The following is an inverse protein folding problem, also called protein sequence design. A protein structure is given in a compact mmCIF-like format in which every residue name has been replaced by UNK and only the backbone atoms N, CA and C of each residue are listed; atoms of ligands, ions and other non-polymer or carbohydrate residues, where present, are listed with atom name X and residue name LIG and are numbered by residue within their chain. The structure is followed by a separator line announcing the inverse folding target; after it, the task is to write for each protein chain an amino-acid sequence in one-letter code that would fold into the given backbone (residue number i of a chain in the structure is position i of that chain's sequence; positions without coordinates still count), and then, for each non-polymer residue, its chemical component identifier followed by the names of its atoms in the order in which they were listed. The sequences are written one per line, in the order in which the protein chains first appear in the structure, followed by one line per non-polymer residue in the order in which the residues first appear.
data_IF_108257615968
#
_entry.id   IF_108257615968
#
_cell.length_a   1.000
_cell.length_b   1.000
_cell.length_c   1.000
_cell.angle_alpha   90.00
_cell.angle_beta   90.00
_cell.angle_gamma   90.00
#
_symmetry.space_group_name_H-M   'P 1'
#
loop_
_entity.id
_entity.type
_entity.pdbx_description
1 polymer ?
#
# COMPACT_ATOMS: atom_id res chain seq x y z
N UNK A 1 -2.70 4.69 -4.94
CA UNK A 1 -3.04 3.76 -3.89
C UNK A 1 -3.72 4.40 -2.50
N UNK A 2 -5.06 4.04 -2.73
CA UNK A 2 -5.27 4.75 -0.77
C UNK A 2 -4.84 3.88 0.48
N UNK A 3 -4.75 4.80 1.17
CA UNK A 3 -4.23 3.86 2.46
C UNK A 3 -5.24 4.49 3.83
N UNK A 4 -5.74 3.98 4.14
CA UNK A 4 -6.59 4.59 5.62
C UNK A 4 -6.03 3.75 6.85
N UNK A 5 -5.78 4.71 8.05
CA UNK A 5 -5.55 4.02 9.06
C UNK A 5 -6.62 4.72 10.14
N UNK A 6 -6.84 3.12 10.61
CA UNK A 6 -8.35 3.26 11.58
C UNK A 6 -8.35 2.62 12.63
N UNK A 7 -8.56 3.41 13.75
CA UNK A 7 -8.52 3.17 15.34
C UNK A 7 -9.34 3.66 16.40
N UNK A 8 -9.95 3.50 17.11
CA UNK A 8 -10.76 4.48 18.06
C UNK A 8 -11.30 3.30 19.01
N UNK A 9 -12.34 4.44 20.06
CA UNK A 9 -12.66 4.03 21.39
C UNK A 9 -14.28 2.62 20.89
N UNK A 10 -15.12 3.75 19.48
CA UNK A 10 -16.28 2.63 19.16
C UNK A 10 -16.07 2.38 18.06
N UNK A 11 -17.38 1.89 17.48
CA UNK A 11 -17.49 0.93 16.64
C UNK A 11 -16.43 -0.56 15.62
N UNK A 12 -16.66 -0.87 14.64
CA UNK A 12 -15.82 -1.95 14.38
C UNK A 12 -14.55 -2.09 14.48
N UNK A 13 -13.79 -0.70 14.17
CA UNK A 13 -12.38 -0.28 14.39
C UNK A 13 -12.03 -0.37 15.82
N UNK A 14 -13.18 0.13 16.68
CA UNK A 14 -12.81 0.01 18.23
C UNK A 14 -11.40 -0.67 18.65
N UNK A 15 -9.98 -0.30 19.07
CA UNK A 15 -9.18 -1.08 19.36
C UNK A 15 -8.32 -1.11 20.44
N UNK A 16 -9.24 -0.45 22.12
CA UNK A 16 -8.98 -0.68 23.12
C UNK A 16 -9.18 -2.02 23.43
N UNK A 17 -10.03 -2.86 23.32
CA UNK A 17 -9.99 -4.10 23.88
C UNK A 17 -9.60 -5.73 22.60
N UNK A 18 -10.05 -6.54 22.86
CA UNK A 18 -10.09 -8.13 21.60
C UNK A 18 -10.16 -7.54 20.21
N UNK A 19 -9.48 -7.89 19.32
CA UNK A 19 -9.73 -7.77 17.87
C UNK A 19 -10.79 -8.76 17.50
N UNK A 20 -11.13 -9.54 18.12
CA UNK A 20 -12.57 -10.42 17.93
C UNK A 20 -13.44 -9.79 16.95
N UNK A 21 -14.16 -8.46 17.54
CA UNK A 21 -14.78 -8.04 16.86
C UNK A 21 -14.46 -7.58 15.66
N UNK A 22 -13.15 -7.11 15.13
CA UNK A 22 -13.07 -6.90 13.52
C UNK A 22 -12.37 -7.91 12.66
N UNK A 23 -11.93 -9.23 14.04
CA UNK A 23 -11.40 -10.08 12.63
C UNK A 23 -13.23 -11.41 12.16
N UNK A 24 -14.14 -11.14 13.46
CA UNK A 24 -15.27 -11.65 12.97
C UNK A 24 -15.86 -10.49 11.76
N UNK A 25 -15.99 -9.54 11.82
CA UNK A 25 -16.48 -8.43 10.71
C UNK A 25 -15.51 -8.67 9.52
N UNK A 26 -14.46 -9.05 9.54
CA UNK A 26 -13.77 -9.41 8.18
C UNK A 26 -14.25 -10.94 7.81
N UNK A 27 -14.18 -11.76 8.56
CA UNK A 27 -14.98 -13.09 8.60
C UNK A 27 -16.03 -13.37 7.47
N UNK A 28 -17.16 -12.25 8.05
CA UNK A 28 -18.41 -12.44 7.51
C UNK A 28 -18.66 -12.27 6.23
N UNK A 29 -17.71 -10.93 6.05
CA UNK A 29 -17.53 -10.86 4.76
C UNK A 29 -17.76 -11.86 3.39
N UNK A 30 -16.71 -12.76 4.00
CA UNK A 30 -16.36 -14.24 3.45
C UNK A 30 -17.37 -15.23 3.04
N UNK A 31 -17.99 -15.01 4.25
CA UNK A 31 -19.73 -15.66 3.93
C UNK A 31 -20.36 -15.54 2.94
N UNK A 32 -20.44 -14.92 2.10
CA UNK A 32 -21.02 -14.42 1.21
C UNK A 32 -20.29 -14.81 0.01
N UNK A 33 -18.80 -14.61 -0.46
CA UNK A 33 -18.19 -15.71 -1.69
C UNK A 33 -18.05 -16.83 -1.39
N UNK A 34 -18.04 -17.32 0.10
CA UNK A 34 -18.55 -18.74 -0.07
C UNK A 34 -19.97 -19.38 -0.71
N UNK A 35 -21.01 -18.86 0.04
CA UNK A 35 -22.10 -19.06 -0.80
C UNK A 35 -22.23 -19.14 -2.18
N UNK A 36 -21.56 -18.28 -2.92
CA UNK A 36 -21.49 -17.81 -4.30
C UNK A 36 -20.38 -18.98 -4.84
N UNK A 37 -19.79 -19.70 -4.09
CA UNK A 37 -18.62 -21.32 -4.66
C UNK A 37 -17.58 -20.59 -5.17
N UNK A 38 -17.21 -19.78 -4.37
CA UNK A 38 -15.94 -18.97 -4.33
C UNK A 38 -14.87 -19.58 -3.28
N UNK A 39 -13.72 -19.74 -3.59
CA UNK A 39 -12.44 -20.03 -2.38
C UNK A 39 -12.63 -18.79 -0.95
N UNK A 40 -12.77 -19.46 0.06
CA UNK A 40 -12.00 -18.76 1.15
C UNK A 40 -10.81 -18.03 1.40
N UNK A 41 -10.90 -16.98 0.87
CA UNK A 41 -9.01 -16.13 1.27
C UNK A 41 -8.67 -16.02 2.93
N UNK A 42 -8.08 -16.82 3.69
CA UNK A 42 -7.31 -17.00 5.08
C UNK A 42 -6.69 -15.65 4.97
N UNK A 43 -6.46 -15.46 6.36
CA UNK A 43 -5.34 -14.22 6.90
C UNK A 43 -3.82 -14.65 6.39
N UNK A 44 -3.16 -13.43 6.16
CA UNK A 44 -2.22 -14.03 5.74
C UNK A 44 -1.14 -13.11 6.75
N UNK A 45 -0.10 -13.32 6.88
CA UNK A 45 1.21 -12.85 7.87
C UNK A 45 2.18 -12.19 6.65
N UNK A 46 3.54 -11.80 7.26
CA UNK A 46 4.64 -11.53 6.82
C UNK A 46 5.11 -12.60 5.91
N UNK A 47 4.90 -14.19 6.43
CA UNK A 47 5.68 -15.55 5.44
C UNK A 47 4.24 -16.18 5.39
N UNK A 48 3.07 -15.78 5.91
CA UNK A 48 1.97 -17.36 5.94
C UNK A 48 0.89 -16.64 5.48
N UNK A 49 -0.03 -17.13 4.25
CA UNK A 49 -1.26 -17.25 3.54
C UNK A 49 -2.36 -18.00 4.11
N UNK A 50 -2.64 -18.93 5.35
CA UNK A 50 -3.41 -19.92 5.96
C UNK A 50 -3.22 -19.79 7.20
N UNK A 51 -3.47 -18.56 7.73
CA UNK A 51 -3.81 -18.01 9.29
C UNK A 51 -5.43 -18.17 9.45
N UNK A 52 -5.82 -18.98 10.64
CA UNK A 52 -7.29 -18.76 10.91
C UNK A 52 -7.82 -17.15 11.83
N UNK A 53 -8.30 -17.24 11.82
CA UNK A 53 -9.15 -16.19 12.63
C UNK A 53 -8.54 -16.53 14.27
N UNK A 54 -9.04 -17.55 14.70
CA UNK A 54 -8.68 -17.72 16.26
C UNK A 54 -6.80 -17.68 16.55
N UNK A 55 -6.53 -18.09 15.56
CA UNK A 55 -4.85 -17.42 16.07
C UNK A 55 -4.42 -16.42 15.86
N UNK A 56 -4.94 -15.53 14.60
CA UNK A 56 -5.11 -14.19 14.71
C UNK A 56 -5.36 -13.25 16.41
N UNK A 57 -6.87 -13.65 16.62
CA UNK A 57 -7.12 -13.30 18.11
C UNK A 57 -6.50 -13.41 18.72
N UNK A 58 -6.35 -14.55 19.11
CA UNK A 58 -4.80 -15.31 19.94
C UNK A 58 -3.39 -14.20 20.25
N UNK A 59 -3.44 -14.16 18.58
CA UNK A 59 -1.93 -13.94 18.84
C UNK A 59 -1.61 -11.87 19.08
N UNK A 60 -2.40 -11.38 18.47
CA UNK A 60 -2.75 -9.85 18.46
C UNK A 60 -2.86 -9.69 20.00
N UNK A 61 -4.00 -10.58 20.72
CA UNK A 61 -4.42 -9.86 21.96
C UNK A 61 -3.61 -10.59 22.94
N UNK A 62 -2.40 -11.09 23.02
CA UNK A 62 -1.18 -11.96 23.73
C UNK A 62 -0.25 -10.78 23.78
N UNK A 63 -0.39 -9.68 22.37
CA UNK A 63 1.15 -9.30 22.23
C UNK A 63 0.33 -7.35 22.52
N UNK A 64 0.07 -6.98 24.08
CA UNK A 64 0.08 -6.26 24.77
C UNK A 64 0.69 -5.38 26.04
N UNK A 65 2.05 -6.16 25.77
CA UNK A 65 2.77 -5.45 27.02
C UNK A 65 3.38 -4.54 27.38
N UNK A 66 2.78 -3.81 28.85
CA UNK A 66 2.78 -2.45 29.29
C UNK A 66 1.62 -1.74 28.51
N UNK A 67 0.57 -2.21 28.23
CA UNK A 67 -0.49 -1.34 27.42
C UNK A 67 -1.71 -1.11 28.87
N UNK A 68 -2.11 0.05 28.81
CA UNK A 68 -3.20 -0.19 29.82
C UNK A 68 -4.73 -0.24 29.03
N UNK A 69 -5.62 -0.03 29.91
CA UNK A 69 -7.26 -0.79 29.60
C UNK A 69 -7.32 0.50 28.02
N UNK A 70 -7.32 1.50 28.61
CA UNK A 70 -7.85 2.70 27.67
C UNK A 70 -6.57 2.91 26.19
N UNK A 71 -5.19 2.06 26.35
CA UNK A 71 -4.34 1.89 25.55
C UNK A 71 -5.14 1.43 24.40
N UNK A 72 -4.91 1.94 23.16
CA UNK A 72 -4.88 1.22 21.52
C UNK A 72 -4.06 0.00 21.86
N UNK A 73 -4.58 -1.08 21.25
CA UNK A 73 -4.25 -2.34 21.27
C UNK A 73 -3.68 -3.12 19.78
N UNK A 74 -4.43 -2.78 18.74
CA UNK A 74 -3.98 -2.66 17.68
C UNK A 74 -4.69 -1.73 16.49
N UNK A 75 -4.12 -1.52 15.61
CA UNK A 75 -4.65 -0.44 14.42
C UNK A 75 -5.29 -1.32 13.34
N UNK A 76 -6.14 -1.04 12.32
CA UNK A 76 -6.51 -1.28 11.30
C UNK A 76 -5.60 -0.55 10.53
N UNK A 77 -4.98 -0.78 9.44
CA UNK A 77 -5.16 -0.54 8.21
C UNK A 77 -4.99 -0.88 6.61
N UNK A 78 -6.02 0.11 6.13
CA UNK A 78 -6.82 -0.19 4.64
C UNK A 78 -5.71 0.38 3.40
N UNK A 79 -5.66 -0.73 2.64
CA UNK A 79 -4.67 -0.86 1.61
C UNK A 79 -5.97 -1.06 0.49
N UNK A 80 -6.35 0.11 -0.29
CA UNK A 80 -7.22 0.13 -1.42
C UNK A 80 -6.47 0.76 -2.65
N UNK A 81 -6.04 -0.09 -3.21
CA UNK A 81 -5.57 0.19 -4.50
C UNK A 81 -6.86 0.89 -5.62
N UNK A 82 -6.28 1.66 -6.71
CA UNK A 82 -7.19 1.86 -7.68
C UNK A 82 -7.30 0.88 -8.58
N UNK A 83 -8.70 0.86 -9.28
CA UNK A 83 -8.88 0.18 -10.56
C UNK A 83 -7.76 -0.22 -11.25
N UNK A 84 -6.67 1.00 -11.74
CA UNK A 84 -5.96 1.23 -12.63
C UNK A 84 -4.15 0.21 -12.34
N UNK A 85 -4.63 0.57 -10.72
CA UNK A 85 -2.95 -0.09 -10.01
C UNK A 85 -3.50 -1.57 -10.27
N UNK A 86 -4.97 -1.88 -9.82
CA UNK A 86 -5.08 -3.34 -10.02
C UNK A 86 -4.79 -3.94 -11.28
N UNK A 87 -5.45 -3.08 -12.61
CA UNK A 87 -5.22 -3.98 -13.81
C UNK A 87 -3.19 -4.07 -14.19
N UNK A 88 -3.02 -2.55 -13.71
CA UNK A 88 -1.30 -3.14 -13.58
C UNK A 88 -0.79 -4.30 -12.64
N UNK A 89 -0.99 -4.54 -11.90
CA UNK A 89 -0.63 -5.61 -10.73
C UNK A 89 -1.31 -7.04 -12.00
N UNK A 90 -1.99 -6.45 -12.74
CA UNK A 90 -2.76 -8.17 -13.49
C UNK A 90 -2.16 -8.39 -14.92
N UNK A 91 -1.90 -6.92 -15.69
CA UNK A 91 -0.70 -7.40 -16.55
C UNK A 91 0.79 -8.22 -16.56
N UNK A 92 1.36 -7.94 -15.22
CA UNK A 92 2.71 -8.49 -14.84
C UNK A 92 2.12 -10.08 -14.63
N UNK A 93 2.52 -11.02 -15.81
CA UNK A 93 3.11 -11.93 -14.96
C UNK A 93 1.66 -13.26 -14.86
N UNK A 94 2.25 -14.45 -14.23
CA UNK A 94 1.32 -15.68 -13.89
C UNK A 94 0.53 -15.67 -12.88
N UNK A 95 1.19 -15.01 -11.57
CA UNK A 95 0.35 -14.85 -10.48
C UNK A 95 -0.45 -13.50 -10.54
N UNK A 96 -1.56 -14.31 -9.69
CA UNK A 96 -3.31 -13.49 -9.45
C UNK A 96 -3.07 -11.96 -8.96
N UNK A 97 -3.77 -11.47 -9.00
CA UNK A 97 -3.78 -10.49 -8.03
C UNK A 97 -3.76 -9.74 -7.17
N UNK A 98 -4.26 -10.88 -6.09
CA UNK A 98 -4.29 -10.95 -4.58
C UNK A 98 -2.70 -11.23 -4.00
N UNK A 99 -2.22 -12.75 -4.91
CA UNK A 99 -0.74 -12.80 -4.85
C UNK A 99 -0.24 -11.76 -5.14
N UNK A 100 0.29 -11.31 -5.80
CA UNK A 100 0.79 -9.94 -6.05
C UNK A 100 0.47 -8.69 -4.74
N UNK A 101 -0.55 -8.37 -4.64
CA UNK A 101 -0.61 -7.46 -3.86
C UNK A 101 -0.62 -7.75 -2.13
N UNK A 102 -0.89 -9.08 -1.84
CA UNK A 102 0.32 -9.88 -1.09
C UNK A 102 1.52 -9.41 -0.94
N UNK A 103 2.22 -9.82 -1.89
CA UNK A 103 3.85 -9.83 -1.90
C UNK A 103 4.22 -8.08 -1.67
N UNK A 104 3.48 -7.20 -2.54
CA UNK A 104 3.71 -5.53 -2.49
C UNK A 104 3.41 -5.14 -0.98
N UNK A 105 2.21 -5.74 -0.27
CA UNK A 105 2.13 -5.54 1.12
C UNK A 105 3.51 -5.91 2.13
N UNK A 106 3.97 -6.99 2.26
CA UNK A 106 4.61 -7.82 2.36
C UNK A 106 6.44 -7.19 2.43
N UNK A 107 6.51 -6.89 0.99
CA UNK A 107 8.04 -6.28 1.00
C UNK A 107 8.34 -5.20 0.64
N UNK A 108 7.16 -4.20 0.35
CA UNK A 108 6.84 -2.29 0.83
C UNK A 108 6.00 -1.99 1.95
N UNK A 109 4.96 -1.99 1.56
CA UNK A 109 3.90 -1.70 2.44
C UNK A 109 4.36 -1.77 3.78
N UNK A 110 4.91 -2.53 4.42
CA UNK A 110 5.27 -2.98 5.52
C UNK A 110 6.55 -2.68 6.33
N UNK A 111 7.02 -2.44 5.39
CA UNK A 111 8.45 -1.88 5.67
C UNK A 111 8.49 -0.32 5.71
N UNK A 112 7.91 0.44 4.56
CA UNK A 112 6.87 2.22 4.92
C UNK A 112 6.72 2.46 6.01
N UNK A 113 5.44 1.53 6.23
CA UNK A 113 5.00 1.81 7.79
C UNK A 113 5.90 1.00 8.66
N UNK A 114 6.64 0.00 9.12
CA UNK A 114 7.49 -0.23 10.40
C UNK A 114 8.92 1.25 9.96
N UNK A 115 9.19 1.33 9.06
CA UNK A 115 10.46 2.37 8.52
C UNK A 115 9.60 3.79 9.19
N UNK A 116 8.86 4.06 9.08
CA UNK A 116 7.64 5.16 9.20
C UNK A 116 7.74 5.85 10.62
N UNK A 117 8.03 4.68 11.56
CA UNK A 117 8.08 4.82 12.97
C UNK A 117 9.20 5.83 13.56
N UNK A 118 10.71 5.45 12.84
CA UNK A 118 12.23 6.19 13.20
C UNK A 118 12.41 5.48 14.13
N UNK A 119 12.47 3.63 14.46
CA UNK A 119 12.76 3.13 15.38
C UNK A 119 13.75 1.99 15.07
N UNK A 120 14.22 1.82 13.74
CA UNK A 120 14.96 0.83 13.21
C UNK A 120 14.38 -0.28 12.97
N UNK A 121 13.25 0.12 12.47
CA UNK A 121 11.97 -1.49 12.42
C UNK A 121 12.18 -2.08 10.76
N UNK A 122 11.94 -3.40 10.72
CA UNK A 122 11.33 -3.90 9.44
C UNK A 122 9.92 -4.64 9.60
N UNK A 123 9.50 -4.65 8.43
CA UNK A 123 8.68 -5.44 8.32
C UNK A 123 8.58 -6.69 9.14
N UNK A 124 9.48 -7.49 8.92
CA UNK A 124 9.82 -8.48 9.94
C UNK A 124 9.67 -8.62 11.05
N UNK A 125 9.93 -7.32 11.90
CA UNK A 125 9.44 -6.47 13.68
C UNK A 125 8.06 -6.67 13.60
N UNK A 126 7.11 -6.48 12.88
CA UNK A 126 5.99 -6.29 13.09
C UNK A 126 5.03 -7.68 13.00
N UNK A 127 3.98 -7.25 14.07
CA UNK A 127 3.20 -8.48 14.46
C UNK A 127 1.37 -8.24 13.39
N UNK A 128 1.64 -8.30 12.39
CA UNK A 128 0.14 -7.93 11.63
C UNK A 128 -0.29 -8.87 11.26
N UNK A 129 -1.55 -9.15 10.64
CA UNK A 129 -2.43 -10.04 10.02
C UNK A 129 -3.30 -9.20 9.14
N UNK A 130 -2.92 -9.55 7.67
CA UNK A 130 -3.91 -9.01 6.49
C UNK A 130 -4.76 -10.14 6.19
N UNK A 131 -6.27 -9.54 5.29
CA UNK A 131 -7.08 -10.30 4.51
C UNK A 131 -7.36 -9.40 3.36
N UNK A 132 -7.74 -10.60 2.11
CA UNK A 132 -8.00 -9.41 0.98
C UNK A 132 -9.66 -9.59 0.93
N UNK A 133 -10.17 -8.47 0.63
CA UNK A 133 -11.26 -8.57 0.39
C UNK A 133 -11.82 -8.05 -0.74
N UNK A 134 -12.85 -8.53 -1.75
CA UNK A 134 -13.51 -8.20 -3.16
C UNK A 134 -14.74 -7.37 -2.86
N UNK A 135 -14.57 -6.32 -3.23
CA UNK A 135 -15.78 -5.51 -3.32
C UNK A 135 -16.16 -5.40 -4.71
N UNK A 136 -17.81 -5.99 -4.88
CA UNK A 136 -18.40 -6.25 -6.17
C UNK A 136 -18.63 -5.09 -6.82
N UNK A 137 -17.82 -4.68 -7.84
CA UNK A 137 -17.88 -3.59 -8.96
C UNK A 137 -19.72 -3.61 -9.25
N UNK A 138 -20.05 -2.60 -9.53
CA UNK A 138 -21.80 -2.39 -10.32
C UNK A 138 -21.53 -2.81 -12.00
N UNK A 139 -22.78 -3.33 -12.20
CA UNK A 139 -22.66 -4.24 -13.46
C UNK A 139 -21.60 -3.63 -14.38
N UNK A 140 -20.15 -4.16 -14.64
CA UNK A 140 -19.45 -3.90 -15.91
C UNK A 140 -18.19 -3.42 -15.59
N UNK A 141 -18.28 -3.69 -13.62
CA UNK A 141 -16.82 -2.72 -13.09
C UNK A 141 -16.05 -4.06 -12.71
N UNK A 142 -14.65 -4.01 -12.62
CA UNK A 142 -13.97 -5.23 -12.30
C UNK A 142 -14.06 -5.29 -10.26
N UNK A 143 -13.79 -6.04 -9.81
CA UNK A 143 -13.91 -6.43 -8.76
C UNK A 143 -12.86 -5.47 -7.94
N UNK A 144 -12.91 -4.44 -6.90
CA UNK A 144 -12.51 -3.85 -6.18
C UNK A 144 -11.37 -4.73 -4.88
N UNK A 145 -10.53 -4.75 -5.39
CA UNK A 145 -9.50 -5.87 -4.23
C UNK A 145 -8.68 -4.48 -3.54
N UNK A 146 -9.10 -4.95 -2.33
CA UNK A 146 -8.44 -4.11 -0.90
C UNK A 146 -8.13 -4.94 0.40
N UNK A 147 -7.44 -4.70 0.96
CA UNK A 147 -6.69 -5.45 2.33
C UNK A 147 -6.79 -4.42 3.67
N UNK A 148 -7.43 -5.45 4.52
CA UNK A 148 -7.58 -5.24 5.84
C UNK A 148 -6.72 -5.85 6.57
N UNK A 149 -5.43 -4.91 6.92
CA UNK A 149 -4.25 -5.44 8.27
C UNK A 149 -4.52 -4.84 9.46
N UNK A 150 -4.45 -5.82 10.25
CA UNK A 150 -4.53 -6.10 11.71
C UNK A 150 -3.22 -5.88 12.31
N UNK A 151 -3.21 -4.57 12.54
CA UNK A 151 -0.96 -4.65 13.01
C UNK A 151 -1.68 -4.14 14.61
N UNK A 152 -0.38 -4.87 15.43
CA UNK A 152 -0.48 -4.92 17.01
C UNK A 152 -0.07 -3.45 17.12
N UNK A 153 -0.35 -2.77 18.37
CA UNK A 153 0.10 -1.30 19.35
C UNK A 153 1.70 -1.82 18.66
N UNK A 154 2.24 -2.92 19.49
CA UNK A 154 3.54 -3.33 19.99
C UNK A 154 3.93 -4.29 18.69
N UNK A 155 5.68 -4.25 18.63
CA UNK A 155 6.31 -5.23 17.73
C UNK A 155 6.24 -6.27 17.83
N UNK A 156 6.67 -7.21 17.50
CA UNK A 156 6.12 -8.89 17.42
C UNK A 156 7.16 -9.17 19.19
N UNK A 157 8.49 -8.71 19.75
CA UNK A 157 9.32 -8.63 20.30
C UNK A 157 8.02 -8.36 21.36
N UNK A 158 7.26 -7.56 21.31
CA UNK A 158 6.52 -7.18 22.76
C UNK A 158 7.11 -5.79 23.26
N UNK A 159 7.97 -5.13 23.10
CA UNK A 159 8.91 -4.09 23.20
C UNK A 159 8.39 -3.02 23.43
N UNK A 160 8.70 -2.43 22.11
CA UNK A 160 8.22 -1.02 21.54
C UNK A 160 7.34 -0.59 21.21
N UNK A 161 6.33 0.36 21.39
CA UNK A 161 5.13 1.22 21.53
C UNK A 161 4.96 2.00 19.72
N UNK A 162 3.95 0.92 18.82
CA UNK A 162 3.99 1.55 17.78
C UNK A 162 2.40 2.07 17.25
N UNK A 163 2.31 3.28 17.56
CA UNK A 163 1.14 4.03 17.33
C UNK A 163 1.24 4.89 15.97
N UNK A 164 0.70 4.56 14.70
CA UNK A 164 0.88 5.32 13.81
C UNK A 164 -0.34 6.87 13.77
N UNK A 165 -1.06 6.22 14.73
CA UNK A 165 -2.10 7.57 14.82
C UNK A 165 -1.67 8.67 16.21
N UNK A 166 -0.25 8.13 16.41
CA UNK A 166 0.63 9.65 17.31
C UNK A 166 0.25 11.19 16.17
N UNK A 167 0.25 11.93 17.50
CA UNK A 167 0.77 13.46 17.25
C UNK A 167 2.14 14.34 16.95
N UNK A 168 2.73 13.34 17.27
CA UNK A 168 4.51 13.41 17.23
C UNK A 168 4.73 12.73 15.94
N UNK A 169 5.49 13.90 14.72
CA UNK A 169 5.85 13.88 13.64
C UNK A 169 7.86 13.88 14.20
N UNK A 170 8.44 12.88 13.93
CA UNK A 170 9.66 13.19 14.03
C UNK A 170 10.49 13.86 15.04
N UNK A 171 9.62 13.82 16.52
CA UNK A 171 10.32 14.33 17.83
C UNK A 171 11.82 13.78 17.91
N UNK A 172 13.03 14.58 18.37
CA UNK A 172 14.07 13.74 18.43
C UNK A 172 14.53 13.96 20.05
N UNK A 173 13.70 15.12 20.26
CA UNK A 173 14.19 15.31 21.75
C UNK A 173 12.82 15.18 23.30
N UNK A 174 13.49 14.83 23.83
CA UNK A 174 11.74 14.50 25.19
C UNK A 174 12.03 13.19 25.50
N UNK A 175 10.80 13.13 26.72
CA UNK A 175 10.70 11.67 26.71
C UNK A 175 9.77 10.67 25.79
N UNK A 176 9.35 11.66 24.47
CA UNK A 176 8.67 10.39 23.65
C UNK A 176 9.51 11.25 22.58
N UNK A 177 10.69 10.05 22.24
CA UNK A 177 11.12 10.48 20.58
C UNK A 177 10.85 9.27 19.36
N UNK A 178 10.97 9.50 18.13
CA UNK A 178 10.07 9.27 17.29
C UNK A 178 8.78 9.74 16.46
N UNK A 179 7.57 8.98 16.22
CA UNK A 179 6.65 9.43 15.56
C UNK A 179 6.30 8.92 14.24
N UNK A 180 5.24 9.15 13.49
CA UNK A 180 4.59 8.53 12.91
C UNK A 180 4.33 9.85 12.05
N UNK A 181 4.66 10.21 10.50
CA UNK A 181 3.92 11.14 9.95
C UNK A 181 3.24 10.68 8.80
N UNK A 182 2.04 10.53 9.10
CA UNK A 182 1.34 9.63 8.01
C UNK A 182 1.04 10.23 6.20
N UNK A 183 1.51 11.39 6.35
CA UNK A 183 1.39 11.74 4.90
C UNK A 183 2.59 11.38 4.26
N UNK A 184 3.93 11.49 4.73
CA UNK A 184 4.59 10.58 4.49
C UNK A 184 4.69 9.29 4.26
N UNK A 185 3.88 8.90 5.17
CA UNK A 185 3.71 7.18 4.77
C UNK A 185 2.65 6.89 3.65
N UNK A 186 2.06 7.62 3.34
CA UNK A 186 1.07 7.62 2.08
C UNK A 186 1.51 7.68 0.94
N UNK A 187 2.65 8.72 1.11
CA UNK A 187 3.38 8.88 -0.24
C UNK A 187 4.63 8.45 -0.20
N UNK A 188 5.28 7.71 0.43
CA UNK A 188 5.72 6.67 0.30
C UNK A 188 5.32 5.33 -0.31
N UNK A 189 4.28 4.90 0.30
CA UNK A 189 2.99 3.88 -0.66
C UNK A 189 2.91 4.10 -1.73
N UNK A 190 2.58 5.20 -2.23
CA UNK A 190 2.49 5.23 -3.31
C UNK A 190 4.17 5.16 -4.38
N UNK A 191 5.31 5.77 -3.95
CA UNK A 191 6.77 5.81 -4.69
C UNK A 191 6.85 4.30 -4.53
N UNK A 192 6.88 3.30 -3.43
CA UNK A 192 7.12 2.11 -3.46
C UNK A 192 6.24 1.39 -4.52
N UNK A 193 5.06 1.64 -4.79
CA UNK A 193 4.28 0.53 -5.11
C UNK A 193 4.70 1.42 -6.65
N UNK A 194 4.77 1.93 -7.00
CA UNK A 194 5.29 2.69 -8.60
C UNK A 194 6.65 2.31 -8.98
N UNK A 195 7.92 2.32 -7.96
CA UNK A 195 9.19 2.09 -8.26
C UNK A 195 8.89 0.20 -8.47
N UNK A 196 8.46 -0.61 -7.32
CA UNK A 196 8.44 -2.05 -7.51
C UNK A 196 7.56 -2.52 -8.26
N UNK A 197 6.25 -2.11 -8.94
CA UNK A 197 5.77 -2.62 -9.85
C UNK A 197 6.02 -2.12 -11.15
N UNK A 198 6.79 -0.85 -11.87
CA UNK A 198 6.62 -0.32 -12.90
C UNK A 198 5.47 0.97 -13.48
N UNK A 199 4.75 1.09 -12.28
CA UNK A 199 3.43 1.86 -12.49
C UNK A 199 3.69 3.16 -12.86
N UNK A 200 3.54 3.85 -14.29
CA UNK A 200 3.78 5.49 -14.42
C UNK A 200 2.69 5.98 -13.79
N UNK A 201 2.56 6.48 -12.83
CA UNK A 201 1.73 7.03 -12.09
C UNK A 201 1.63 8.68 -12.64
N UNK A 202 0.53 8.82 -13.13
CA UNK A 202 -0.21 9.89 -13.33
C UNK A 202 0.01 11.39 -12.07
N UNK A 203 0.42 12.57 -12.26
CA UNK A 203 0.75 13.29 -11.27
C UNK A 203 -0.67 13.33 -10.74
N UNK A 204 -1.90 13.71 -11.34
CA UNK A 204 -3.00 14.03 -10.67
C UNK A 204 -3.83 12.67 -9.99
N UNK A 205 -3.05 11.60 -10.07
CA UNK A 205 -3.52 10.62 -9.20
C UNK A 205 -3.17 10.60 -7.61
N UNK A 206 -1.78 11.27 -7.92
CA UNK A 206 -0.96 11.39 -6.31
C UNK A 206 -1.36 12.03 -5.35
N UNK A 207 -0.90 11.06 -3.80
CA UNK A 207 -1.63 11.65 -3.36
C UNK A 207 -1.43 12.98 -2.70
N UNK A 208 -0.21 13.18 -3.26
CA UNK A 208 -0.54 15.21 -3.00
C UNK A 208 -0.94 16.17 -3.88
N UNK A 209 -1.28 15.99 -5.02
CA UNK A 209 -2.04 16.45 -5.79
C UNK A 209 -3.57 16.34 -5.60
N UNK A 210 -3.72 15.38 -5.17
CA UNK A 210 -5.55 15.14 -4.10
C UNK A 210 -5.54 15.59 -3.55
N UNK A 211 -4.60 15.88 -2.23
CA UNK A 211 -4.28 16.74 -0.75
C UNK A 211 -4.87 18.26 -1.11
N UNK A 212 -3.60 18.58 -2.22
CA UNK A 212 -3.42 20.41 -2.79
C UNK A 212 -5.09 20.80 -3.21
N UNK A 213 -5.52 20.05 -4.19
CA UNK A 213 -6.72 20.47 -4.31
C UNK A 213 -8.06 20.47 -3.45
N UNK A 214 -7.70 19.09 -2.52
CA UNK A 214 -8.76 18.84 -1.02
C UNK A 214 -8.41 20.16 -0.43
N UNK A 215 -7.32 20.63 -0.01
CA UNK A 215 -6.83 21.66 0.78
C UNK A 215 -7.68 23.63 0.53
N UNK A 216 -7.38 23.00 -0.59
CA UNK A 216 -7.22 24.62 -1.57
C UNK A 216 -6.29 25.63 -1.12
N UNK A 217 -4.99 24.86 -0.75
CA UNK A 217 -3.84 25.76 -0.52
C UNK A 217 -3.38 26.43 -2.23
N UNK A 218 -3.32 27.20 -2.43
CA UNK A 218 -2.56 27.76 -3.49
C UNK A 218 -0.95 27.61 -3.82
N UNK A 219 -0.62 28.14 -2.76
CA UNK A 219 1.08 27.34 -2.92
C UNK A 219 1.39 25.57 -3.46
N UNK A 220 0.46 24.73 -2.80
CA UNK A 220 0.52 23.41 -2.83
C UNK A 220 -0.29 23.40 -4.28
N UNK A 221 -0.95 23.83 -4.82
CA UNK A 221 -1.97 23.62 -5.77
C UNK A 221 -0.89 24.24 -6.97
N UNK A 222 0.39 25.39 -6.55
CA UNK A 222 0.95 25.81 -7.78
C UNK A 222 2.14 24.60 -8.39
N UNK A 223 2.72 24.22 -6.80
CA UNK A 223 4.05 23.57 -7.11
C UNK A 223 3.30 22.19 -7.94
N UNK A 224 2.20 21.52 -7.77
CA UNK A 224 1.84 20.49 -8.30
C UNK A 224 1.42 20.58 -9.60
N UNK A 225 0.57 21.97 -10.00
CA UNK A 225 0.67 22.38 -11.46
C UNK A 225 2.05 22.37 -11.94
N UNK A 226 2.86 22.89 -11.60
CA UNK A 226 4.50 23.26 -12.00
C UNK A 226 5.23 22.18 -12.15
N UNK A 227 4.68 21.27 -11.19
CA UNK A 227 5.25 19.57 -11.68
C UNK A 227 4.55 18.63 -12.95
N UNK A 228 3.25 18.81 -12.76
CA UNK A 228 2.22 17.97 -13.81
C UNK A 228 3.07 18.71 -15.25
N UNK A 229 3.09 20.03 -15.42
CA UNK A 229 3.69 21.04 -16.75
C UNK A 229 5.36 20.04 -17.03
N UNK A 230 5.89 20.05 -16.08
CA UNK A 230 7.18 19.48 -16.38
C UNK A 230 7.18 17.96 -16.67
N UNK A 231 6.35 17.33 -16.04
CA UNK A 231 6.30 15.40 -16.63
C UNK A 231 5.59 15.70 -18.12
N UNK A 232 4.39 16.53 -18.61
CA UNK A 232 3.72 16.99 -19.68
C UNK A 232 5.43 17.11 -20.86
N UNK A 233 5.78 17.98 -20.67
CA UNK A 233 6.93 18.57 -21.30
C UNK A 233 8.06 17.26 -21.90
N UNK A 234 8.62 16.69 -20.65
CA UNK A 234 9.34 15.55 -20.59
C UNK A 234 8.80 14.44 -21.72
N UNK A 235 7.84 13.88 -21.10
CA UNK A 235 6.66 13.04 -22.20
C UNK A 235 6.44 13.03 -23.40
N UNK A 236 6.68 14.61 -23.88
CA UNK A 236 6.40 15.38 -24.86
C UNK A 236 7.83 15.28 -25.56
N UNK A 237 8.94 15.52 -24.84
CA UNK A 237 10.58 15.17 -25.57
C UNK A 237 10.76 13.79 -25.37
N UNK A 238 10.14 12.49 -25.04
CA UNK A 238 10.47 11.35 -25.23
C UNK A 238 9.69 10.80 -26.69
N UNK A 239 8.47 11.33 -26.39
CA UNK A 239 7.83 11.00 -28.12
C UNK A 239 8.16 11.49 -29.08
N UNK A 240 8.65 12.67 -29.19
CA UNK A 240 9.54 13.53 -30.04
C UNK A 240 11.09 12.47 -30.85
N UNK A 241 11.51 12.21 -29.45
CA UNK A 241 12.98 11.91 -29.92
C UNK A 241 13.04 9.95 -30.08
N UNK A 242 11.38 9.19 -30.04
CA UNK A 242 11.32 8.53 -30.13
C UNK A 242 11.57 7.91 -31.79
N UNK A 243 10.37 8.56 -32.74
CA UNK A 243 10.43 8.22 -34.09
C UNK A 243 12.05 8.64 -34.79
N UNK A 244 12.97 9.99 -34.08
CA UNK A 244 14.45 10.21 -34.42
C UNK A 244 15.35 8.74 -33.96
N UNK A 245 15.13 8.38 -32.91
CA UNK A 245 15.64 7.04 -32.86
C UNK A 245 15.46 5.75 -33.68
N UNK A 246 14.09 5.14 -33.59
CA UNK A 246 14.23 4.42 -35.06
C UNK A 246 14.26 4.88 -36.78
N UNK A 247 14.31 5.88 -37.06
CA UNK A 247 14.80 6.05 -38.14
C UNK A 247 16.43 6.33 -38.47
N UNK A 248 16.91 6.31 -37.34
CA UNK A 248 18.52 6.02 -37.23
C UNK A 248 18.71 4.76 -36.87
N UNK A 249 18.26 3.72 -36.38
CA UNK A 249 18.46 2.68 -36.31
C UNK A 249 17.85 1.64 -37.48
N UNK A 250 16.67 2.35 -38.03
CA UNK A 250 16.30 1.22 -39.57
C UNK A 250 17.63 2.35 -40.69
N UNK A 251 18.10 3.41 -40.48
CA UNK A 251 19.78 3.67 -41.60
C UNK A 251 20.35 3.07 -41.37
N UNK A 252 20.67 2.35 -39.73
CA UNK A 252 21.88 1.81 -39.49
C UNK A 252 21.88 0.38 -39.95
N UNK A 253 20.77 -0.28 -39.92
CA UNK A 253 20.60 -1.98 -40.51
C UNK A 253 20.73 -1.48 -41.87
N UNK A 254 20.19 -0.61 -42.73
CA UNK A 254 20.21 -1.08 -44.26
C UNK A 254 21.88 -0.43 -44.43
N UNK A 255 22.71 0.55 -43.98
CA UNK A 255 24.45 0.21 -43.96
C UNK A 255 24.59 -0.80 -43.94
N UNK A 256 24.41 -1.86 -43.09
CA UNK A 256 25.13 -2.47 -42.86
C UNK A 256 24.75 -4.02 -43.83
N UNK A 257 23.16 -4.04 -44.46
CA UNK A 257 23.31 -4.62 -45.47
C UNK A 257 23.98 -4.86 -46.80
N UNK A 258 24.09 -3.85 -46.74
CA UNK A 258 23.95 -2.77 -48.24
C UNK A 258 25.87 -2.94 -48.47
N UNK A 259 26.97 -3.90 -47.28
CA UNK A 259 28.25 -4.13 -47.13
C UNK A 259 28.20 -5.07 -48.01
N UNK A 260 27.63 -5.95 -47.41
CA UNK A 260 27.95 -7.10 -47.72
C UNK A 260 27.44 -8.02 -49.13
N UNK A 261 27.50 -6.79 -49.84
CA UNK A 261 27.04 -7.38 -51.35
C UNK A 261 28.20 -6.49 -52.30
N UNK A 262 29.60 -6.48 -52.14
CA UNK A 262 30.90 -6.88 -53.02
C UNK A 262 31.36 -7.57 -52.87
N UNK A 263 31.81 -8.34 -53.90
CA UNK A 263 32.52 -9.70 -54.64
C UNK A 263 34.06 -9.18 -54.80
#
# INVERSE_FOLDING_TARGET
MNVKIAGGSKGVHANQGSCTGLVNYLQHEDLERLKAGQGQELFFDQTRDNIRGQEVIKRIDANRGQLGKTDAKYYSVIFSPSVKELLHLSQSGAAGQSDRLKAYIRREAMNEYAEGFGKGLSADDMLYFGKIHYERGSKGQENQLHVHLIVSRKDKANKKKLSPMTNHRGTEKGAVKGGFNREAFVSGIENRFDKSTGYARDISESFAYCKSVKSGDLSDLLEQVELRVAQEKEARQETEKSPLKQQKEEAGQERVQGRGMRR
#
